data_IF_921809409363
#
_entry.id   IF_921809409363
#
_cell.length_a   1.000
_cell.length_b   1.000
_cell.length_c   1.000
_cell.angle_alpha   90.00
_cell.angle_beta   90.00
_cell.angle_gamma   90.00
#
_symmetry.space_group_name_H-M   'P 1'
#
loop_
_entity.id
_entity.type
_entity.pdbx_description
1 polymer ?
#
# COMPACT_ATOMS: atom_id res chain seq x y z
N UNK A 1 15.27 19.87 -11.27
CA UNK A 1 14.94 18.38 -11.50
C UNK A 1 14.66 18.11 -9.65
N UNK A 2 13.56 17.33 -10.04
CA UNK A 2 13.64 16.38 -8.32
C UNK A 2 15.51 15.36 -8.27
N UNK A 3 15.73 15.72 -6.85
CA UNK A 3 16.71 14.72 -6.52
C UNK A 3 16.24 13.39 -7.07
N UNK A 4 16.00 12.69 -7.66
CA UNK A 4 15.69 11.63 -8.08
C UNK A 4 16.89 10.43 -7.61
N UNK A 5 16.74 10.28 -6.15
CA UNK A 5 17.79 9.29 -5.33
C UNK A 5 16.81 7.97 -5.87
N UNK A 6 18.05 7.06 -6.43
CA UNK A 6 17.24 5.43 -7.01
C UNK A 6 16.81 4.97 -5.33
N UNK A 7 15.91 4.40 -5.56
CA UNK A 7 15.58 3.03 -4.65
C UNK A 7 16.75 2.34 -4.50
N UNK A 8 16.89 2.22 -2.83
CA UNK A 8 17.35 1.46 -2.44
C UNK A 8 17.34 -0.36 -1.78
N UNK A 9 18.52 -1.01 -1.92
CA UNK A 9 17.79 -2.43 -1.27
C UNK A 9 16.70 -2.04 0.06
N UNK A 10 17.65 -1.66 0.67
CA UNK A 10 16.66 -1.52 2.11
C UNK A 10 15.20 -0.94 2.09
N UNK A 11 14.54 0.13 0.83
CA UNK A 11 14.10 0.33 0.66
C UNK A 11 12.41 -0.50 0.55
N UNK A 12 13.35 -1.65 -0.65
CA UNK A 12 12.61 -2.82 -0.97
C UNK A 12 12.35 -4.21 0.67
N UNK A 13 13.46 -3.88 1.37
CA UNK A 13 13.57 -4.56 2.29
C UNK A 13 12.33 -4.23 3.32
N UNK A 14 11.88 -2.96 3.82
CA UNK A 14 11.21 -2.70 4.52
C UNK A 14 9.81 -2.66 4.65
N UNK A 15 9.32 -2.58 2.59
CA UNK A 15 8.12 -3.65 2.49
C UNK A 15 7.61 -5.01 2.92
N UNK A 16 8.83 -5.62 2.73
CA UNK A 16 8.71 -6.64 3.41
C UNK A 16 8.56 -6.83 5.19
N UNK A 17 9.81 -6.18 5.50
CA UNK A 17 9.03 -6.21 7.41
C UNK A 17 8.27 -5.55 7.54
N UNK A 18 7.71 -4.50 6.91
CA UNK A 18 5.99 -4.49 6.91
C UNK A 18 5.09 -5.35 6.58
N UNK A 19 4.91 -6.07 5.51
CA UNK A 19 3.62 -7.03 5.27
C UNK A 19 4.41 -8.29 6.34
N UNK A 20 5.73 -8.82 7.24
CA UNK A 20 5.84 -9.16 8.27
C UNK A 20 4.66 -8.86 9.23
N UNK A 21 5.20 -7.75 9.25
CA UNK A 21 4.75 -6.76 10.93
C UNK A 21 3.14 -6.78 10.51
N UNK A 22 2.24 -6.45 9.39
CA UNK A 22 0.89 -6.86 9.77
C UNK A 22 0.33 -7.82 9.71
N UNK A 23 0.94 -9.27 9.26
CA UNK A 23 0.59 -10.58 9.52
C UNK A 23 1.02 -11.44 11.18
N UNK A 24 1.90 -10.35 11.82
CA UNK A 24 2.45 -10.73 13.17
C UNK A 24 1.09 -9.99 14.24
N UNK A 25 0.63 -8.93 13.11
CA UNK A 25 -0.25 -8.18 14.22
C UNK A 25 -1.73 -8.25 14.37
N UNK A 26 -2.20 -9.32 13.12
CA UNK A 26 -3.25 -10.30 12.38
C UNK A 26 -3.34 -11.30 13.69
N UNK A 27 -2.32 -11.89 13.84
CA UNK A 27 -2.00 -13.42 14.52
C UNK A 27 -2.50 -12.94 16.33
N UNK A 28 -1.59 -11.99 16.86
CA UNK A 28 -0.64 -11.66 18.09
C UNK A 28 -1.88 -10.57 18.76
N UNK A 29 -2.73 -9.66 17.90
CA UNK A 29 -3.76 -9.06 18.09
C UNK A 29 -3.19 -7.82 19.76
N UNK A 30 -2.05 -7.59 19.52
CA UNK A 30 -1.67 -6.41 20.73
C UNK A 30 -2.57 -5.61 21.11
N UNK A 31 -2.50 -4.97 22.54
CA UNK A 31 -3.71 -4.16 22.57
C UNK A 31 -3.07 -2.51 22.35
N UNK A 32 -3.99 -1.66 22.17
CA UNK A 32 -3.30 -0.31 21.82
C UNK A 32 -2.85 -0.40 20.61
N UNK A 33 -2.52 -1.31 19.67
CA UNK A 33 -2.42 -1.23 18.25
C UNK A 33 -3.20 -1.06 16.96
N UNK A 34 -2.83 0.56 16.33
CA UNK A 34 -3.64 0.83 14.96
C UNK A 34 -4.45 -0.34 13.99
N UNK A 35 -3.38 -1.43 13.65
CA UNK A 35 -4.12 -2.55 12.98
C UNK A 35 -4.75 -3.57 13.68
N UNK A 36 -4.47 -3.73 15.20
CA UNK A 36 -5.22 -4.11 15.99
C UNK A 36 -6.80 -3.66 15.95
N UNK A 37 -6.92 -2.59 15.65
CA UNK A 37 -8.36 -1.50 16.00
C UNK A 37 -8.95 -2.11 15.00
N UNK A 38 -8.16 -2.34 13.90
CA UNK A 38 -8.38 -2.05 11.84
C UNK A 38 -8.75 -3.73 11.70
N UNK A 39 -8.42 -4.48 12.21
CA UNK A 39 -8.47 -6.26 12.22
C UNK A 39 -9.61 -6.14 12.96
N UNK A 40 -9.78 -5.43 13.83
CA UNK A 40 -11.01 -5.88 14.95
C UNK A 40 -11.98 -5.45 14.44
N UNK A 41 -12.48 -4.23 13.49
CA UNK A 41 -12.96 -3.57 13.24
C UNK A 41 -13.58 -4.25 11.64
N UNK A 42 -13.13 -5.03 11.46
CA UNK A 42 -13.08 -5.98 9.89
C UNK A 42 -12.96 -5.52 8.72
N UNK A 43 -12.95 -6.58 7.44
CA UNK A 43 -12.81 -5.70 5.90
C UNK A 43 -13.48 -4.68 5.45
N UNK A 44 -14.71 -4.37 6.15
CA UNK A 44 -15.06 -3.13 5.39
C UNK A 44 -14.64 -1.73 5.64
N UNK A 45 -14.09 -1.89 6.94
CA UNK A 45 -13.24 -0.58 7.69
C UNK A 45 -12.02 -0.63 6.84
N UNK A 46 -11.57 -1.38 6.69
CA UNK A 46 -10.10 -1.55 5.69
C UNK A 46 -10.30 -1.32 4.78
N UNK A 47 -11.43 -1.84 3.62
CA UNK A 47 -11.46 -1.38 2.40
C UNK A 47 -12.01 0.11 2.33
N UNK A 48 -12.72 0.75 3.20
CA UNK A 48 -13.63 2.24 3.30
C UNK A 48 -11.86 3.02 3.84
N UNK A 49 -10.94 2.57 4.41
CA UNK A 49 -9.51 3.60 4.23
C UNK A 49 -8.87 3.66 3.04
N UNK A 50 -9.21 2.54 2.52
CA UNK A 50 -8.02 2.55 0.76
C UNK A 50 -9.09 2.95 -0.27
N UNK A 51 -10.26 3.28 0.17
CA UNK A 51 -10.72 4.35 -0.45
C UNK A 51 -10.41 6.00 -0.28
N UNK A 52 -10.55 6.17 1.02
CA UNK A 52 -10.49 7.62 1.89
C UNK A 52 -9.05 8.10 1.35
N UNK A 53 -7.97 7.06 1.53
CA UNK A 53 -6.52 7.53 0.87
C UNK A 53 -6.35 7.56 -0.42
N UNK A 54 -7.13 7.08 -1.49
CA UNK A 54 -7.25 6.90 -2.84
C UNK A 54 -7.64 8.17 -3.16
N UNK A 55 -8.81 8.99 -2.72
CA UNK A 55 -9.52 9.96 -3.01
C UNK A 55 -8.43 11.35 -2.16
N UNK A 56 -7.71 11.23 -1.06
CA UNK A 56 -6.88 12.21 -0.61
C UNK A 56 -5.76 12.04 -1.36
N UNK A 57 -4.54 11.12 -2.06
CA UNK A 57 -3.73 11.13 -2.88
C UNK A 57 -4.01 11.63 -4.21
N UNK A 58 -5.43 12.00 -4.75
CA UNK A 58 -5.70 12.72 -5.44
C UNK A 58 -5.80 14.16 -5.57
N UNK A 59 -6.67 13.93 -4.56
CA UNK A 59 -6.86 15.83 -3.97
C UNK A 59 -5.04 15.94 -3.54
N UNK A 60 -4.37 15.62 -2.94
CA UNK A 60 -2.96 15.64 -2.27
C UNK A 60 -2.39 16.43 -3.84
N UNK A 61 -2.60 15.44 -4.88
CA UNK A 61 -1.61 14.92 -5.91
C UNK A 61 -2.01 17.02 -6.91
N UNK A 62 -2.59 17.38 -6.98
CA UNK A 62 -3.24 18.43 -7.32
C UNK A 62 -2.83 19.41 -7.12
N UNK A 63 -2.05 20.07 -5.54
CA UNK A 63 -1.79 20.71 -4.54
C UNK A 63 -0.38 20.59 -4.50
N UNK A 64 0.52 22.01 -4.71
CA UNK A 64 1.46 22.57 -4.71
C UNK A 64 2.72 22.13 -3.81
N UNK A 65 1.98 21.29 -2.93
CA UNK A 65 2.87 20.98 -1.80
C UNK A 65 3.09 19.17 -1.70
N UNK A 66 4.66 18.79 -2.92
CA UNK A 66 4.78 17.26 -2.40
C UNK A 66 4.53 16.34 -1.68
N UNK A 67 4.99 17.36 -0.17
CA UNK A 67 4.87 16.60 1.02
C UNK A 67 3.68 15.93 1.29
N UNK A 68 2.64 16.59 0.80
CA UNK A 68 1.01 16.66 0.86
C UNK A 68 1.18 14.74 0.44
N UNK A 69 1.28 14.82 -0.50
CA UNK A 69 1.14 13.93 -1.90
C UNK A 69 2.17 12.51 -1.34
N UNK A 70 3.31 13.04 -0.66
CA UNK A 70 4.13 11.80 -0.20
C UNK A 70 3.29 11.29 1.07
N UNK A 71 2.57 11.55 1.70
CA UNK A 71 2.11 10.92 2.76
C UNK A 71 0.75 10.44 2.50
N UNK A 72 0.01 10.98 1.52
CA UNK A 72 -1.21 10.41 1.59
C UNK A 72 -1.29 8.80 0.30
N UNK A 73 -0.08 9.05 -0.46
CA UNK A 73 0.40 7.87 -1.08
C UNK A 73 0.65 7.01 -0.01
N UNK A 74 1.96 7.10 0.94
CA UNK A 74 2.41 6.21 1.43
C UNK A 74 0.73 5.43 3.14
N UNK A 75 0.29 6.53 3.12
CA UNK A 75 -0.83 6.42 3.90
C UNK A 75 -1.66 5.08 3.22
N UNK A 76 -2.15 5.50 1.86
CA UNK A 76 -2.33 4.06 0.70
C UNK A 76 -1.81 3.22 0.10
N UNK A 77 -0.48 3.06 0.51
CA UNK A 77 0.24 1.75 0.36
C UNK A 77 0.08 1.24 1.76
N UNK A 78 0.30 1.41 2.88
CA UNK A 78 -0.12 1.35 3.78
C UNK A 78 -0.92 0.74 4.50
N UNK A 79 -2.53 1.10 3.82
CA UNK A 79 -3.75 0.67 3.85
C UNK A 79 -3.91 -0.94 2.83
N UNK A 80 -3.52 -0.54 1.50
CA UNK A 80 -3.27 -1.50 1.10
C UNK A 80 -2.67 -2.52 1.14
N UNK A 81 -1.38 -2.62 2.03
CA UNK A 81 -0.85 -4.07 2.54
C UNK A 81 -1.77 -4.30 3.53
N UNK A 82 -2.37 -3.34 4.56
CA UNK A 82 -3.48 -3.88 5.61
C UNK A 82 -4.42 -5.05 4.88
N UNK A 83 -5.12 -4.45 4.00
CA UNK A 83 -6.26 -4.85 3.08
C UNK A 83 -5.69 -6.31 2.43
N UNK A 84 -4.41 -7.05 2.03
CA UNK A 84 -4.00 -7.59 1.44
C UNK A 84 -3.59 -8.92 2.81
N UNK A 85 -2.85 -8.22 3.76
CA UNK A 85 -2.91 -8.96 4.83
C UNK A 85 -4.39 -9.83 5.26
N UNK A 86 -5.51 -8.81 5.80
CA UNK A 86 -6.83 -9.16 5.97
C UNK A 86 -7.17 -10.36 5.20
N UNK A 87 -6.87 -10.26 3.62
CA UNK A 87 -7.17 -11.31 2.44
C UNK A 87 -6.22 -12.51 2.78
N UNK A 88 -5.38 -12.43 3.52
CA UNK A 88 -4.44 -13.63 3.18
C UNK A 88 -3.75 -13.79 1.68
N UNK A 89 -3.55 -12.11 1.31
CA UNK A 89 -3.18 -12.00 -0.17
C UNK A 89 -1.28 -11.82 0.13
N UNK A 90 -0.82 -12.25 -0.16
CA UNK A 90 0.93 -12.10 0.00
C UNK A 90 1.32 -10.83 -1.43
N UNK A 91 1.83 -9.79 -0.94
CA UNK A 91 2.50 -9.33 -1.64
C UNK A 91 3.13 -9.61 -3.13
N UNK A 92 3.81 -10.40 -2.55
CA UNK A 92 4.76 -11.14 -3.86
C UNK A 92 3.35 -11.48 -5.22
N UNK A 93 1.97 -12.18 -5.08
CA UNK A 93 1.10 -11.70 -5.79
C UNK A 93 0.75 -11.05 -6.75
N UNK A 94 1.08 -9.83 -6.33
CA UNK A 94 0.60 -8.52 -6.57
C UNK A 94 1.84 -7.93 -7.51
N UNK A 95 2.75 -7.93 -7.17
CA UNK A 95 4.09 -7.49 -7.78
C UNK A 95 4.32 -8.61 -9.19
N UNK A 96 3.78 -9.77 -8.96
CA UNK A 96 4.38 -10.93 -9.88
C UNK A 96 3.12 -10.11 -11.09
N UNK A 97 2.12 -10.10 -10.53
CA UNK A 97 1.00 -9.40 -11.78
C UNK A 97 1.37 -8.54 -12.39
N UNK A 98 2.18 -7.04 -11.27
CA UNK A 98 2.49 -6.03 -12.12
C UNK A 98 3.46 -6.34 -13.42
N UNK A 99 4.84 -7.26 -12.47
CA UNK A 99 5.94 -7.68 -13.87
C UNK A 99 5.23 -8.16 -15.13
N UNK A 100 3.79 -9.07 -14.70
CA UNK A 100 3.45 -9.44 -15.63
C UNK A 100 2.93 -8.46 -17.26
N UNK A 101 2.54 -7.47 -16.24
CA UNK A 101 1.47 -6.77 -17.22
C UNK A 101 2.92 -5.45 -17.73
N UNK A 102 3.86 -5.57 -17.44
CA UNK A 102 5.31 -5.09 -17.86
C UNK A 102 6.01 -5.60 -18.28
N UNK A 103 6.43 -7.24 -18.61
CA UNK A 103 7.17 -7.96 -19.45
C UNK A 103 7.05 -8.18 -20.54
N UNK A 104 6.15 -7.65 -21.19
CA UNK A 104 5.12 -7.60 -22.65
C UNK A 104 5.46 -6.20 -23.22
N UNK A 105 6.63 -5.44 -24.02
CA UNK A 105 6.65 -3.95 -24.75
C UNK A 105 5.45 -4.22 -25.54
N UNK A 106 4.31 -4.73 -25.69
CA UNK A 106 3.14 -4.13 -26.22
C UNK A 106 1.95 -3.70 -25.41
N UNK A 107 1.74 -2.28 -25.47
CA UNK A 107 0.45 -1.53 -25.58
C UNK A 107 -0.66 -1.86 -25.55
N UNK A 108 -1.39 -3.15 -25.19
CA UNK A 108 -2.36 -2.80 -25.44
C UNK A 108 -3.58 -2.20 -24.30
N UNK A 109 -4.07 -1.07 -24.88
CA UNK A 109 -4.43 -0.17 -23.61
C UNK A 109 -5.41 -0.79 -22.54
N UNK A 110 -4.65 -0.88 -21.45
CA UNK A 110 -5.13 -1.45 -20.45
C UNK A 110 -5.95 -0.02 -19.95
N UNK A 111 -7.43 0.09 -20.51
CA UNK A 111 -8.17 0.95 -20.29
C UNK A 111 -9.72 0.86 -20.62
N UNK A 112 -10.28 -0.62 -19.67
CA UNK A 112 -11.25 -0.89 -19.38
C UNK A 112 -11.40 -1.88 -18.46
#
# INVERSE_FOLDING_TARGET
MADIKTLTQKDYEFLIELEELLYDRKNEMPSGSYTTSMYKKGIDKIAQKVGEEAVETVIASKNKKNKETINEAADLIFHLMLLLAEKEIPLHKVIKKLRKRHDHGSHKHIGE
#
